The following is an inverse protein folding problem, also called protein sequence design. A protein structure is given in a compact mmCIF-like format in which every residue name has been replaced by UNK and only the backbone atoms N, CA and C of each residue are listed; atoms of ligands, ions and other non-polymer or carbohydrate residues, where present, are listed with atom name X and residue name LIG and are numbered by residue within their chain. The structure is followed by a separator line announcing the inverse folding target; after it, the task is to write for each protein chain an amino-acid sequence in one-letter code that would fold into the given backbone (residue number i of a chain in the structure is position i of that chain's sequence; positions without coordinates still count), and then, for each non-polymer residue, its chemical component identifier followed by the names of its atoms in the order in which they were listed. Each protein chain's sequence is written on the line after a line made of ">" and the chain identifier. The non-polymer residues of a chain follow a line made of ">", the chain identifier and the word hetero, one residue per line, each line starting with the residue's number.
data_IF_037298558520
#
_entry.id   IF_037298558520
#
_cell.length_a   1.000
_cell.length_b   1.000
_cell.length_c   1.000
_cell.angle_alpha   90.00
_cell.angle_beta   90.00
_cell.angle_gamma   90.00
#
_symmetry.space_group_name_H-M   'P 1'
#
loop_
_entity.id
_entity.type
_entity.pdbx_description
1 polymer ?
#
# COMPACT_ATOMS: atom_id res chain seq x y z
N UNK A 1 22.03 1.57 -1.32
CA UNK A 1 20.17 0.43 -1.47
C UNK A 1 19.12 1.42 -1.64
N UNK A 2 19.29 2.54 -1.95
CA UNK A 2 17.59 3.65 -2.15
C UNK A 2 17.10 2.96 -3.60
N UNK A 3 17.60 2.60 -4.37
CA UNK A 3 17.01 2.05 -5.78
C UNK A 3 16.08 0.82 -5.47
N UNK A 4 16.76 -0.09 -4.67
CA UNK A 4 15.66 -0.99 -4.30
C UNK A 4 14.14 -0.98 -3.59
N UNK A 5 14.45 0.05 -2.14
CA UNK A 5 13.76 0.62 -1.67
C UNK A 5 12.40 1.51 -2.75
N UNK A 6 13.31 2.03 -3.43
CA UNK A 6 12.13 2.74 -4.71
C UNK A 6 11.09 1.80 -5.45
N UNK A 7 12.33 0.85 -5.85
CA UNK A 7 10.88 -0.24 -6.49
C UNK A 7 10.47 -1.08 -6.24
N UNK A 8 10.54 -1.26 -4.41
CA UNK A 8 9.53 -2.02 -3.48
C UNK A 8 8.36 -1.02 -3.13
N UNK A 9 8.41 0.76 -3.09
CA UNK A 9 7.60 1.01 -2.85
C UNK A 9 6.58 1.27 -4.60
N UNK A 10 7.26 1.53 -5.92
CA UNK A 10 6.40 1.71 -6.78
C UNK A 10 5.51 0.63 -6.67
N UNK A 11 6.37 -0.86 -6.95
CA UNK A 11 5.42 -1.87 -6.92
C UNK A 11 4.18 -2.22 -5.66
N UNK A 12 4.86 -1.51 -5.29
CA UNK A 12 3.23 -2.03 -3.87
C UNK A 12 2.66 -0.48 -4.58
N UNK A 13 2.99 0.48 -4.93
CA UNK A 13 1.45 1.24 -5.51
C UNK A 13 0.65 0.60 -6.44
N UNK A 14 1.50 0.29 -7.90
CA UNK A 14 1.03 -0.44 -8.59
C UNK A 14 -0.10 -1.63 -8.37
N UNK A 15 0.46 -2.39 -7.45
CA UNK A 15 -0.16 -4.05 -6.72
C UNK A 15 -1.62 -2.94 -6.27
N UNK A 16 -1.39 -2.16 -5.81
CA UNK A 16 -2.77 -1.44 -4.79
C UNK A 16 -3.65 -0.38 -5.96
N UNK A 17 -2.82 0.14 -7.06
CA UNK A 17 -3.67 0.48 -8.00
C UNK A 17 -4.69 -0.19 -8.76
N UNK A 18 -3.83 -1.45 -9.19
CA UNK A 18 -4.38 -2.69 -10.27
C UNK A 18 -5.32 -3.48 -8.81
N UNK A 19 -5.13 -3.65 -8.08
CA UNK A 19 -6.38 -4.42 -6.89
C UNK A 19 -7.48 -2.90 -6.85
N UNK A 20 -7.27 -2.01 -6.95
CA UNK A 20 -8.32 -0.81 -6.09
C UNK A 20 -9.48 -0.93 -7.13
N UNK A 21 -8.82 -0.64 -8.38
CA UNK A 21 -9.43 -0.97 -9.92
C UNK A 21 -10.25 -1.84 -10.27
N UNK A 22 -9.70 -2.86 -10.03
CA UNK A 22 -10.36 -4.35 -9.85
C UNK A 22 -11.51 -4.30 -8.98
N UNK A 23 -11.45 -4.08 -7.52
CA UNK A 23 -12.36 -4.14 -6.63
C UNK A 23 -13.73 -2.84 -7.06
N UNK A 24 -12.58 -2.05 -7.34
CA UNK A 24 -13.81 -0.94 -7.66
C UNK A 24 -14.66 -1.47 -9.19
N UNK A 25 -14.16 -1.77 -9.76
CA UNK A 25 -15.07 -2.16 -11.43
C UNK A 25 -16.01 -3.52 -11.00
N UNK A 26 -15.59 -4.55 -9.99
CA UNK A 26 -16.70 -5.78 -9.50
C UNK A 26 -17.30 -5.08 -8.86
N UNK A 27 -17.85 -4.16 -7.96
CA UNK A 27 -18.91 -3.23 -7.36
C UNK A 27 -19.45 -2.56 -7.96
N UNK A 28 -18.93 -1.96 -9.71
CA UNK A 28 -20.34 -1.52 -10.44
C UNK A 28 -20.77 -2.36 -11.38
N UNK A 29 -20.83 -3.69 -11.63
CA UNK A 29 -21.36 -4.71 -11.58
C UNK A 29 -22.52 -5.42 -11.23
N UNK A 30 -23.62 -4.98 -11.42
CA UNK A 30 -25.09 -5.52 -10.84
C UNK A 30 -25.45 -7.22 -11.06
N UNK A 31 -25.42 -7.81 -9.92
CA UNK A 31 -25.33 -9.11 -10.18
C UNK A 31 -24.90 -9.54 -8.99
N UNK A 32 -25.54 -10.94 -8.65
CA UNK A 32 -25.47 -11.59 -6.75
C UNK A 32 -23.97 -12.08 -7.17
N UNK A 33 -23.97 -12.99 -8.71
CA UNK A 33 -22.81 -13.38 -9.02
C UNK A 33 -21.61 -12.37 -9.15
N UNK A 34 -21.88 -10.82 -9.65
CA UNK A 34 -21.24 -10.60 -9.81
C UNK A 34 -19.40 -9.86 -8.87
N UNK A 35 -20.24 -10.26 -7.55
CA UNK A 35 -19.26 -9.57 -6.31
C UNK A 35 -18.48 -10.67 -6.08
N UNK A 36 -18.13 -12.31 -6.51
CA UNK A 36 -17.28 -13.02 -6.39
C UNK A 36 -16.40 -12.94 -7.63
N UNK A 37 -16.70 -12.55 -8.89
CA UNK A 37 -15.79 -12.46 -10.24
C UNK A 37 -15.55 -11.16 -10.07
N UNK A 38 -13.92 -10.81 -10.47
CA UNK A 38 -13.53 -9.50 -10.69
C UNK A 38 -12.79 -9.43 -11.88
N UNK A 39 -12.33 -8.49 -12.46
CA UNK A 39 -11.42 -8.93 -13.82
C UNK A 39 -10.36 -9.93 -13.47
N UNK A 40 -10.02 -10.14 -12.29
CA UNK A 40 -9.48 -11.83 -11.97
C UNK A 40 -10.26 -12.84 -11.69
N UNK A 41 -10.27 -13.55 -12.13
CA UNK A 41 -11.14 -14.84 -12.22
C UNK A 41 -10.69 -15.33 -11.14
N UNK A 42 -10.49 -14.78 -9.75
CA UNK A 42 -10.30 -15.33 -8.98
C UNK A 42 -11.36 -15.09 -7.50
N UNK A 43 -11.53 -15.07 -6.52
CA UNK A 43 -12.07 -15.00 -5.29
C UNK A 43 -11.92 -13.53 -5.04
N UNK A 44 -12.72 -12.66 -4.11
CA UNK A 44 -12.37 -11.12 -4.05
C UNK A 44 -11.27 -11.74 -3.11
N UNK A 45 -11.54 -12.50 -1.99
CA UNK A 45 -10.62 -12.49 -0.85
C UNK A 45 -9.34 -13.02 -1.10
N UNK A 46 -8.72 -13.60 -2.18
CA UNK A 46 -7.80 -14.07 -2.41
C UNK A 46 -7.01 -13.30 -3.27
N UNK A 47 -7.68 -12.61 -4.00
CA UNK A 47 -7.24 -11.25 -4.90
C UNK A 47 -6.87 -10.38 -3.60
N UNK A 48 -7.83 -9.87 -2.67
CA UNK A 48 -7.31 -9.13 -1.68
C UNK A 48 -5.99 -9.06 -0.80
N UNK A 49 -5.78 -10.81 -0.76
CA UNK A 49 -4.40 -11.05 -0.29
C UNK A 49 -3.13 -10.99 -0.74
N UNK A 50 -3.52 -11.29 -2.03
CA UNK A 50 -2.48 -11.42 -2.72
C UNK A 50 -1.66 -10.11 -3.19
N UNK A 51 -2.43 -9.02 -3.60
CA UNK A 51 -2.26 -7.81 -4.17
C UNK A 51 -2.66 -6.36 -3.00
N UNK A 52 -3.18 -6.82 -2.68
CA UNK A 52 -3.56 -5.69 -1.07
C UNK A 52 -2.78 -5.99 -0.43
N UNK A 53 -2.52 -7.18 0.20
CA UNK A 53 -1.96 -7.77 1.66
C UNK A 53 -0.27 -7.80 1.18
N UNK A 54 -0.12 -8.54 -0.11
CA UNK A 54 1.64 -8.02 -1.02
C UNK A 54 2.13 -6.90 -1.07
N UNK A 55 0.82 -5.62 -1.26
CA UNK A 55 1.17 -4.03 -1.61
C UNK A 55 1.61 -3.66 0.06
N UNK A 56 0.84 -4.06 1.23
CA UNK A 56 1.29 -4.03 2.23
C UNK A 56 2.78 -4.19 2.75
N UNK A 57 2.71 -5.33 2.61
CA UNK A 57 4.09 -6.03 2.83
C UNK A 57 5.20 -5.27 2.32
N UNK A 58 5.02 -4.77 1.05
CA UNK A 58 6.31 -4.31 0.20
C UNK A 58 6.41 -2.92 0.99
N UNK A 59 5.32 -1.88 0.89
CA UNK A 59 5.50 -1.01 1.68
C UNK A 59 5.96 -0.98 3.08
N UNK A 60 5.89 -2.21 3.77
CA UNK A 60 6.72 -2.84 5.28
C UNK A 60 8.06 -2.41 4.86
N UNK A 61 8.18 -3.49 3.85
CA UNK A 61 10.00 -4.57 3.59
C UNK A 61 10.68 -2.71 2.99
N UNK A 62 9.78 -1.74 2.00
CA UNK A 62 10.57 -0.93 1.67
C UNK A 62 11.16 0.32 2.90
N UNK A 63 10.44 1.09 3.80
CA UNK A 63 10.92 1.13 5.14
C UNK A 63 12.03 0.72 5.77
N UNK A 64 12.43 -0.43 5.74
CA UNK A 64 13.41 -1.40 6.58
C UNK A 64 14.59 -1.29 5.36
N UNK A 65 14.51 -1.43 4.36
CA UNK A 65 15.86 -1.76 3.06
C UNK A 65 15.62 -0.35 3.06
N UNK A 66 15.28 0.79 3.11
CA UNK A 66 15.48 2.68 2.68
C UNK A 66 16.66 3.07 4.01
N UNK A 67 17.43 2.76 4.19
CA UNK A 67 18.10 3.01 5.30
C UNK A 67 19.10 4.50 4.94
N UNK A 68 19.07 4.92 3.59
CA UNK A 68 19.55 6.16 3.39
C UNK A 68 18.42 7.37 3.38
N UNK A 69 18.90 8.28 2.95
CA UNK A 69 17.83 9.76 3.12
C UNK A 69 17.35 9.53 1.87
N UNK A 70 16.09 9.53 1.99
CA UNK A 70 15.08 9.24 0.67
C UNK A 70 14.06 9.80 0.79
N UNK A 71 13.86 11.09 0.06
CA UNK A 71 12.42 12.08 0.21
C UNK A 71 11.61 11.31 -0.53
N UNK A 72 11.71 10.38 -1.75
CA UNK A 72 10.49 9.62 -2.34
C UNK A 72 10.35 8.35 -1.79
N UNK A 73 11.11 8.15 -0.92
CA UNK A 73 10.14 6.95 -0.36
C UNK A 73 9.24 7.53 1.33
N UNK A 74 9.87 8.07 1.69
CA UNK A 74 8.95 8.42 2.78
C UNK A 74 7.38 9.24 2.35
N UNK A 75 7.47 9.73 1.03
CA UNK A 75 6.36 10.54 0.44
C UNK A 75 5.60 9.12 0.27
N UNK A 76 6.09 8.40 -0.59
CA UNK A 76 5.30 7.31 -1.21
C UNK A 76 4.61 5.94 -0.04
N UNK A 77 5.55 5.95 0.87
CA UNK A 77 4.98 5.23 1.75
C UNK A 77 3.64 5.99 2.17
N UNK A 78 3.36 7.19 3.00
CA UNK A 78 2.21 8.07 2.94
C UNK A 78 1.36 7.80 2.20
N UNK A 79 1.60 8.36 0.32
CA UNK A 79 0.64 7.87 -0.25
C UNK A 79 -0.11 6.36 -0.03
N UNK A 80 0.33 5.64 -0.56
CA UNK A 80 0.43 3.74 -0.03
C UNK A 80 -0.18 3.56 1.06
N UNK A 81 -0.67 4.01 2.35
CA UNK A 81 -0.74 4.23 3.65
C UNK A 81 -1.88 4.54 3.20
N UNK A 82 -2.05 6.45 3.01
CA UNK A 82 -3.52 6.53 2.72
C UNK A 82 -4.41 5.44 1.95
N UNK A 83 -3.74 5.68 0.72
CA UNK A 83 -4.95 4.22 -0.08
C UNK A 83 -5.35 2.82 0.83
N UNK A 84 -3.89 2.57 0.96
CA UNK A 84 -4.58 1.46 1.57
C UNK A 84 -5.76 1.62 2.99
N UNK A 85 -5.35 2.64 3.70
CA UNK A 85 -6.08 3.06 4.71
C UNK A 85 -7.86 3.65 4.22
N UNK A 86 -7.78 3.74 3.03
CA UNK A 86 -9.10 4.30 2.36
C UNK A 86 -9.72 3.46 1.42
N UNK A 87 -8.74 2.27 1.31
CA UNK A 87 -9.32 0.87 0.76
C UNK A 87 -10.08 0.12 1.92
N UNK A 88 -9.31 0.01 2.67
CA UNK A 88 -9.72 -0.50 4.26
C UNK A 88 -11.27 -0.20 4.73
N UNK A 89 -11.12 1.40 4.72
CA UNK A 89 -12.19 2.24 5.26
C UNK A 89 -13.55 1.69 4.97
N UNK A 90 -13.35 1.53 3.03
CA UNK A 90 -14.76 1.66 2.14
C UNK A 90 -15.07 0.35 1.87
N UNK A 91 -14.03 -0.64 2.28
CA UNK A 91 -14.54 -2.11 2.57
C UNK A 91 -15.09 -2.37 4.01
N UNK A 92 -15.19 -1.65 5.14
CA UNK A 92 -15.83 -2.14 6.09
C UNK A 92 -14.31 -2.60 7.22
N UNK A 93 -12.91 -2.70 6.23
CA UNK A 93 -11.65 -3.51 7.29
C UNK A 93 -11.39 -2.62 8.46
N UNK A 94 -11.48 -2.38 9.63
CA UNK A 94 -11.06 -1.90 10.65
C UNK A 94 -9.53 -2.42 10.53
N UNK A 95 -8.98 -3.85 10.51
CA UNK A 95 -8.01 -4.15 10.51
C UNK A 95 -6.50 -3.57 9.34
N UNK A 96 -7.32 -3.54 8.07
CA UNK A 96 -6.75 -3.06 7.18
C UNK A 96 -6.68 -1.28 6.88
N UNK A 97 -7.54 -0.76 7.50
CA UNK A 97 -7.62 0.13 7.68
C UNK A 97 -6.84 0.49 8.61
N UNK A 98 -6.22 0.26 9.67
CA UNK A 98 -5.18 0.22 10.73
C UNK A 98 -4.13 -0.23 10.01
N UNK A 99 -3.97 -0.78 9.75
CA UNK A 99 -2.72 -1.34 8.91
C UNK A 99 -2.22 -0.36 7.71
N UNK A 100 -3.03 0.09 7.23
CA UNK A 100 -2.60 2.06 6.22
C UNK A 100 -2.77 2.68 6.99
N UNK A 101 -2.94 2.67 8.55
CA UNK A 101 -2.35 3.86 9.63
C UNK A 101 -0.84 4.01 9.67
N UNK A 102 -0.80 2.68 9.88
CA UNK A 102 0.76 2.05 10.36
C UNK A 102 1.65 2.06 9.37
N UNK A 103 1.24 2.02 8.03
CA UNK A 103 2.16 2.72 6.94
C UNK A 103 2.24 4.18 6.50
N UNK A 104 1.38 4.74 6.75
CA UNK A 104 1.51 6.18 7.34
C UNK A 104 2.32 6.65 8.31
N UNK A 105 2.25 5.88 9.09
CA UNK A 105 2.95 6.07 10.37
C UNK A 105 5.04 5.73 10.46
N UNK A 106 4.82 5.25 9.34
CA UNK A 106 6.16 4.51 9.12
C UNK A 106 6.55 5.86 8.16
N UNK A 107 6.10 6.41 7.17
CA UNK A 107 6.26 6.88 6.17
C UNK A 107 6.83 8.61 6.81
N UNK A 108 6.27 8.62 8.50
CA UNK A 108 6.12 10.06 9.12
C UNK A 108 7.59 9.42 10.43
N UNK A 109 8.11 8.70 10.60
CA UNK A 109 9.03 8.11 11.31
C UNK A 109 10.24 8.70 10.33
N UNK A 110 10.00 7.54 8.96
CA UNK A 110 11.14 7.58 7.95
C UNK A 110 11.43 9.22 7.75
N UNK A 111 10.27 10.22 7.66
CA UNK A 111 10.58 11.92 7.32
C UNK A 111 11.65 12.03 9.05
N UNK A 112 11.70 11.78 9.68
CA UNK A 112 12.00 12.46 11.03
C UNK A 112 13.49 11.86 10.91
N UNK A 113 13.47 10.57 10.66
CA UNK A 113 14.87 10.19 10.91
C UNK A 113 15.91 10.48 9.75
N UNK A 114 15.42 10.62 8.76
CA UNK A 114 15.87 11.06 7.44
C UNK A 114 16.70 12.66 7.72
N UNK A 115 15.21 13.21 8.35
CA UNK A 115 16.03 14.82 9.01
C UNK A 115 16.74 14.95 10.06
N UNK A 116 17.01 13.78 10.40
CA UNK A 116 18.10 13.93 12.03
C UNK A 116 19.14 13.64 11.14
N UNK A 117 19.45 12.47 10.38
CA UNK A 117 20.25 12.03 9.51
C UNK A 117 21.19 13.29 8.67
N UNK A 118 20.20 14.35 8.02
CA UNK A 118 21.09 14.89 7.41
C UNK A 118 21.23 16.26 8.36
N UNK A 119 21.05 16.40 9.57
CA UNK A 119 21.59 17.37 10.07
C UNK A 119 22.83 17.03 10.71
N UNK A 120 23.33 15.39 10.31
CA UNK A 120 24.10 15.19 11.01
C UNK A 120 25.55 14.79 10.12
N UNK A 121 25.54 15.17 9.06
CA UNK A 121 26.16 15.17 7.71
C UNK A 121 26.31 16.44 7.27
#
# INVERSE_FOLDING_TARGET
>A
MSKIAKGLVITALALLIIYGADEAASRSIDGEDARETGFLPTNAMVRGLAFGGSAIALSIAAFFVAREVSTFVWIMLIINGVLIAAGGAIAGSAPVAGLGALVIALGIIKRFRDAKIARMA
#
